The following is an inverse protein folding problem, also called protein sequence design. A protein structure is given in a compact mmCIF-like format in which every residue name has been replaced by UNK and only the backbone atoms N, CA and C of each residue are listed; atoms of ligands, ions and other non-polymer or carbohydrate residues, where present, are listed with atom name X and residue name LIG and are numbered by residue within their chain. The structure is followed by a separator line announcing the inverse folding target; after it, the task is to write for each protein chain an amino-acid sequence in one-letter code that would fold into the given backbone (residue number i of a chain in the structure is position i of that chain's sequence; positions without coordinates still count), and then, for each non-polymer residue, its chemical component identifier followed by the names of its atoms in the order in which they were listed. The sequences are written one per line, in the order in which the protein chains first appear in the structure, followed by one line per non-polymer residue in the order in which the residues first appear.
data_IF_562022685619
#
_entry.id   IF_562022685619
#
_cell.length_a   1.000
_cell.length_b   1.000
_cell.length_c   1.000
_cell.angle_alpha   90.00
_cell.angle_beta   90.00
_cell.angle_gamma   90.00
#
_symmetry.space_group_name_H-M   'P 1'
#
loop_
_entity.id
_entity.type
_entity.pdbx_description
1 polymer ?
#
# COMPACT_ATOMS: atom_id res chain seq x y z
N UNK A 1 -15.95 0.90 -12.91
CA UNK A 1 -15.68 2.31 -13.64
C UNK A 1 -15.88 2.04 -15.05
N UNK A 2 -15.99 1.32 -16.02
CA UNK A 2 -16.42 1.61 -16.97
C UNK A 2 -17.64 2.39 -17.82
N UNK A 3 -18.89 2.65 -17.08
CA UNK A 3 -19.45 3.84 -17.72
C UNK A 3 -18.96 4.81 -17.96
N UNK A 4 -18.65 5.30 -16.84
CA UNK A 4 -17.80 6.73 -16.16
C UNK A 4 -16.59 6.75 -17.75
N UNK A 5 -15.73 5.99 -17.65
CA UNK A 5 -14.71 6.38 -18.82
C UNK A 5 -15.08 6.45 -19.83
N UNK A 6 -16.40 5.64 -20.25
CA UNK A 6 -16.73 5.66 -21.49
C UNK A 6 -17.36 6.84 -22.22
N UNK A 7 -18.16 7.46 -21.11
CA UNK A 7 -19.02 8.65 -21.24
C UNK A 7 -18.20 9.90 -20.93
N UNK A 8 -16.92 10.10 -20.33
CA UNK A 8 -15.70 10.90 -20.21
C UNK A 8 -14.13 10.39 -20.87
N UNK A 9 -14.04 10.34 -21.81
CA UNK A 9 -13.11 9.82 -22.70
C UNK A 9 -11.71 10.26 -22.11
N UNK A 10 -11.58 11.83 -22.06
CA UNK A 10 -10.21 12.23 -21.41
C UNK A 10 -10.12 12.01 -20.05
N UNK A 11 -11.25 11.71 -19.26
CA UNK A 11 -10.70 12.21 -17.84
C UNK A 11 -9.89 11.32 -17.15
N UNK A 12 -8.44 11.82 -16.77
CA UNK A 12 -7.29 10.92 -16.31
C UNK A 12 -8.54 10.37 -15.10
N UNK A 13 -8.06 9.10 -14.81
CA UNK A 13 -8.71 8.41 -13.78
C UNK A 13 -7.64 7.74 -12.44
N UNK A 14 -7.60 7.90 -11.32
CA UNK A 14 -6.68 7.06 -10.28
C UNK A 14 -7.33 6.08 -10.34
N UNK A 15 -7.90 4.46 -9.70
CA UNK A 15 -7.87 3.61 -9.11
C UNK A 15 -7.24 3.27 -7.92
N UNK A 16 -7.52 4.17 -6.75
CA UNK A 16 -7.33 3.98 -5.35
C UNK A 16 -7.30 2.91 -4.73
N UNK A 17 -6.31 2.64 -4.13
CA UNK A 17 -6.07 1.21 -3.50
C UNK A 17 -6.77 -0.09 -4.02
N UNK A 18 -5.95 -0.38 -5.05
CA UNK A 18 -7.28 -1.50 -5.65
C UNK A 18 -6.58 -3.08 -4.56
N UNK A 19 -7.57 -4.00 -4.97
CA UNK A 19 -7.43 -4.75 -3.50
C UNK A 19 -7.42 -6.32 -4.33
N UNK A 20 -8.20 -6.01 -5.96
CA UNK A 20 -8.66 -7.66 -6.45
C UNK A 20 -7.70 -7.44 -7.72
N UNK A 21 -7.50 -8.85 -8.38
CA UNK A 21 -6.98 -9.45 -9.21
C UNK A 21 -7.99 -8.82 -10.39
N UNK A 22 -9.19 -8.62 -10.63
CA UNK A 22 -10.23 -7.95 -11.67
C UNK A 22 -9.46 -6.28 -11.63
N UNK A 23 -9.48 -5.37 -10.60
CA UNK A 23 -8.75 -4.43 -10.80
C UNK A 23 -7.24 -4.70 -11.56
N UNK A 24 -6.35 -5.18 -10.80
CA UNK A 24 -5.18 -5.58 -11.49
C UNK A 24 -5.38 -5.53 -13.00
N UNK A 25 -6.08 -6.82 -13.34
CA UNK A 25 -6.02 -6.58 -15.08
C UNK A 25 -6.86 -5.55 -15.68
N UNK A 26 -8.03 -5.03 -15.70
CA UNK A 26 -8.53 -3.67 -15.48
C UNK A 26 -7.90 -2.60 -15.89
N UNK A 27 -6.88 -2.56 -14.89
CA UNK A 27 -6.39 -1.40 -15.19
C UNK A 27 -4.77 -1.31 -16.37
N UNK A 28 -4.09 -2.91 -15.95
CA UNK A 28 -3.37 -3.31 -17.04
C UNK A 28 -3.72 -3.41 -18.28
N UNK A 29 -4.74 -3.40 -18.55
CA UNK A 29 -5.71 -3.64 -20.32
C UNK A 29 -6.13 -2.26 -20.35
N UNK A 30 -6.08 -1.14 -19.92
CA UNK A 30 -6.33 0.14 -19.66
C UNK A 30 -5.66 1.18 -20.50
N UNK A 31 -5.77 2.12 -20.92
CA UNK A 31 -5.11 3.49 -21.29
C UNK A 31 -4.51 4.22 -20.07
N UNK A 32 -3.92 4.99 -21.19
CA UNK A 32 -2.50 6.29 -20.66
C UNK A 32 -3.30 6.66 -19.80
N UNK A 33 -4.59 6.63 -19.92
CA UNK A 33 -5.16 7.85 -18.56
C UNK A 33 -6.13 6.94 -17.57
N UNK A 34 -5.61 5.93 -17.47
CA UNK A 34 -5.59 5.01 -16.14
C UNK A 34 -5.02 4.68 -15.56
N UNK A 35 -4.64 4.79 -14.22
CA UNK A 35 -3.68 4.43 -13.11
C UNK A 35 -4.18 3.66 -12.22
N UNK A 36 -3.50 3.39 -10.96
CA UNK A 36 -4.11 2.90 -9.74
C UNK A 36 -2.79 2.72 -8.85
N UNK A 37 -3.62 3.29 -7.54
CA UNK A 37 -2.80 3.08 -6.13
C UNK A 37 -2.61 1.39 -5.59
N UNK A 38 -1.72 1.16 -5.09
CA UNK A 38 -1.87 -0.04 -3.99
C UNK A 38 -1.24 0.27 -3.21
N UNK A 39 -1.49 0.19 -1.69
CA UNK A 39 -0.79 0.26 -0.64
C UNK A 39 -0.08 -1.15 0.26
N UNK A 40 0.45 -1.13 1.19
CA UNK A 40 2.19 -1.96 1.35
C UNK A 40 1.29 -3.29 2.30
N UNK A 41 -0.37 -2.56 2.77
CA UNK A 41 -0.77 -4.10 3.67
C UNK A 41 -2.04 -5.30 2.30
N UNK A 42 -2.21 -4.65 1.44
CA UNK A 42 -2.67 -5.09 0.09
C UNK A 42 -1.33 -6.28 -0.74
N UNK A 43 -0.39 -5.82 -0.30
CA UNK A 43 1.02 -6.11 -1.21
C UNK A 43 1.37 -7.59 -0.06
N UNK A 44 1.31 -6.83 1.02
CA UNK A 44 2.32 -7.80 2.24
C UNK A 44 0.97 -8.99 3.02
N UNK A 45 -0.24 -8.93 3.14
CA UNK A 45 -0.96 -9.36 3.59
C UNK A 45 -2.29 -9.85 2.29
N UNK A 46 -3.24 -10.68 3.43
CA UNK A 46 -4.54 -11.50 2.83
C UNK A 46 -5.20 -11.59 3.91
N UNK A 47 -6.85 -11.55 3.75
CA UNK A 47 -8.03 -11.92 4.59
C UNK A 47 -7.42 -12.36 5.75
N UNK A 48 -6.59 -13.43 5.35
CA UNK A 48 -6.09 -14.89 6.37
C UNK A 48 -5.25 -14.33 7.19
N UNK A 49 -4.22 -13.65 7.19
CA UNK A 49 -3.81 -12.27 8.33
C UNK A 49 -4.54 -11.67 9.31
N UNK A 50 -6.08 -11.34 8.68
CA UNK A 50 -6.71 -10.46 9.58
C UNK A 50 -7.43 -11.54 10.60
N UNK A 51 -7.96 -12.83 9.96
CA UNK A 51 -8.97 -13.59 10.53
C UNK A 51 -8.42 -14.49 11.10
N UNK A 52 -7.63 -15.23 10.54
CA UNK A 52 -7.19 -16.88 11.55
C UNK A 52 -6.42 -16.86 12.25
N UNK A 53 -6.49 -17.72 13.32
CA UNK A 53 -6.10 -17.14 15.03
C UNK A 53 -6.59 -16.33 16.07
N UNK A 54 -7.71 -15.70 15.22
CA UNK A 54 -8.22 -14.53 15.75
C UNK A 54 -8.28 -13.36 14.96
N UNK A 55 -9.21 -12.67 15.18
CA UNK A 55 -9.58 -11.20 14.48
C UNK A 55 -8.19 -10.39 14.86
N UNK A 56 -7.56 -9.57 13.82
CA UNK A 56 -6.67 -8.60 14.11
C UNK A 56 -7.49 -6.86 13.57
N UNK A 57 -8.02 -6.23 14.19
CA UNK A 57 -8.76 -4.75 13.86
C UNK A 57 -7.88 -3.78 13.18
N UNK A 58 -6.54 -4.45 13.25
CA UNK A 58 -5.51 -2.94 12.82
C UNK A 58 -5.02 -3.39 11.15
N UNK A 59 -5.30 -4.77 11.11
CA UNK A 59 -5.56 -4.87 9.75
C UNK A 59 -6.63 -4.94 8.95
N UNK A 60 -7.63 -4.14 9.67
CA UNK A 60 -9.12 -4.51 9.08
C UNK A 60 -9.10 -2.66 8.42
N UNK A 61 -9.41 -2.63 7.23
CA UNK A 61 -9.63 -1.32 5.89
C UNK A 61 -10.06 -1.31 4.96
N UNK A 62 -10.99 -0.20 4.19
CA UNK A 62 -11.31 -0.22 3.48
C UNK A 62 -10.55 -0.23 1.67
N UNK A 63 -10.59 -0.68 0.87
CA UNK A 63 -11.34 -2.03 0.01
C UNK A 63 -10.39 -3.06 1.40
N UNK A 64 -11.60 -4.20 2.19
CA UNK A 64 -11.22 -5.03 2.62
C UNK A 64 -10.22 -5.62 2.30
N UNK A 65 -9.01 -7.10 3.03
CA UNK A 65 -8.37 -7.35 2.38
C UNK A 65 -9.16 -8.66 1.62
N UNK A 66 -8.31 -9.11 0.64
CA UNK A 66 -8.90 -10.21 -0.39
C UNK A 66 -8.47 -11.67 -0.03
N UNK A 67 -8.37 -12.89 -0.55
CA UNK A 67 -8.40 -13.70 -0.82
C UNK A 67 -6.42 -13.99 -1.48
N UNK A 68 -5.99 -14.53 -0.89
CA UNK A 68 -4.44 -14.87 -1.82
C UNK A 68 -4.37 -14.41 -3.15
N UNK A 69 -5.08 -15.13 -4.22
CA UNK A 69 -5.13 -14.85 -5.27
C UNK A 69 -4.90 -13.79 -5.66
N UNK A 70 -5.74 -12.57 -5.00
CA UNK A 70 -5.94 -10.98 -5.34
C UNK A 70 -4.56 -10.72 -5.45
N UNK A 71 -4.03 -11.00 -3.73
CA UNK A 71 -3.11 -10.09 -3.24
C UNK A 71 -1.75 -10.83 -4.03
N UNK A 72 -1.40 -12.09 -4.72
CA UNK A 72 -0.78 -12.47 -5.73
C UNK A 72 -0.89 -11.52 -6.78
N UNK A 73 -2.14 -11.25 -7.91
CA UNK A 73 -2.21 -10.86 -8.75
C UNK A 73 -1.69 -9.22 -8.49
N UNK A 74 -1.66 -8.56 -7.52
CA UNK A 74 -1.05 -7.30 -7.06
C UNK A 74 0.32 -6.93 -7.37
N UNK A 75 0.87 -8.28 -6.51
CA UNK A 75 2.26 -8.26 -6.08
C UNK A 75 3.21 -8.49 -7.92
N UNK A 76 2.20 -9.09 -8.30
CA UNK A 76 2.50 -8.94 -9.83
C UNK A 76 2.66 -7.69 -10.95
N UNK A 77 1.66 -7.46 -10.59
CA UNK A 77 1.25 -6.11 -11.15
C UNK A 77 2.59 -4.71 -10.96
N UNK A 78 2.80 -4.87 -9.53
CA UNK A 78 3.96 -3.89 -8.88
C UNK A 78 5.64 -4.87 -9.95
N UNK A 79 5.60 -5.99 -9.66
CA UNK A 79 7.05 -6.15 -10.04
C UNK A 79 6.95 -6.24 -11.52
N UNK A 80 6.28 -6.46 -12.23
CA UNK A 80 6.40 -6.28 -13.84
C UNK A 80 6.70 -5.00 -13.83
N UNK A 81 7.31 -4.16 -13.05
CA UNK A 81 7.32 -2.65 -13.57
C UNK A 81 6.46 -1.66 -14.36
N UNK A 82 5.03 -2.40 -14.61
CA UNK A 82 3.77 -1.56 -14.98
C UNK A 82 4.14 -0.27 -14.42
N UNK A 83 4.07 0.72 -15.82
CA UNK A 83 4.57 2.32 -15.04
C UNK A 83 2.97 3.51 -14.76
N UNK A 84 1.87 2.41 -14.66
CA UNK A 84 0.67 3.09 -14.32
C UNK A 84 -0.03 2.57 -12.72
N UNK A 85 0.91 1.99 -12.57
CA UNK A 85 0.64 1.58 -11.10
C UNK A 85 1.71 2.54 -9.89
N UNK A 86 1.46 3.02 -9.13
CA UNK A 86 2.47 3.73 -8.10
C UNK A 86 2.11 3.66 -6.78
N UNK A 87 2.99 4.24 -5.79
CA UNK A 87 2.63 4.49 -4.21
C UNK A 87 1.96 5.00 -3.89
N UNK A 88 0.45 4.70 -3.21
CA UNK A 88 -0.34 5.22 -2.35
C UNK A 88 -0.70 4.43 -1.27
N UNK A 89 0.01 5.07 -0.01
CA UNK A 89 -0.27 3.99 1.51
C UNK A 89 -1.55 4.30 2.19
N UNK A 90 -2.68 4.78 1.70
CA UNK A 90 -3.88 4.91 2.62
C UNK A 90 -3.43 4.82 3.70
N UNK A 91 -3.03 5.35 4.65
CA UNK A 91 -2.42 5.58 5.62
C UNK A 91 -3.38 6.54 6.34
N UNK A 92 -4.35 5.68 7.40
CA UNK A 92 -5.31 6.20 7.75
C UNK A 92 -5.10 5.86 9.49
N UNK A 93 -4.94 6.77 9.85
CA UNK A 93 -4.82 6.38 11.53
C UNK A 93 -6.35 6.60 12.33
N UNK A 94 -6.29 5.38 13.10
CA UNK A 94 -7.41 5.77 14.26
C UNK A 94 -6.86 5.51 15.71
N UNK A 95 -6.86 5.68 16.64
CA UNK A 95 -7.06 6.38 17.80
C UNK A 95 -6.62 4.27 18.73
N UNK A 96 -5.98 4.09 19.16
CA UNK A 96 -6.71 2.24 19.99
C UNK A 96 -7.82 1.80 20.08
N UNK A 97 -8.50 2.68 20.72
CA UNK A 97 -9.63 2.13 21.58
C UNK A 97 -10.59 2.43 20.35
N UNK A 98 -10.31 3.19 19.04
CA UNK A 98 -11.76 3.24 18.22
C UNK A 98 -10.65 1.94 16.68
N UNK A 99 -10.04 1.60 17.03
CA UNK A 99 -9.60 0.10 16.53
C UNK A 99 -9.88 -1.05 17.22
N UNK A 100 -10.00 -1.36 18.91
CA UNK A 100 -10.62 -2.28 19.35
C UNK A 100 -11.58 -1.74 19.97
N UNK A 101 -12.54 -2.15 19.41
CA UNK A 101 -13.56 -1.84 19.96
C UNK A 101 -14.88 -2.84 19.27
N UNK A 102 -16.18 -2.78 20.02
CA UNK A 102 -17.03 -3.86 19.55
C UNK A 102 -17.23 -3.05 17.94
N UNK A 103 -17.00 -2.05 17.88
CA UNK A 103 -16.95 -1.83 16.29
C UNK A 103 -15.79 -1.21 16.05
N UNK A 104 -14.83 -1.75 15.44
CA UNK A 104 -13.48 -1.06 15.31
C UNK A 104 -13.25 -0.07 13.78
N UNK A 105 -13.15 0.74 13.48
CA UNK A 105 -12.67 1.50 12.51
C UNK A 105 -12.00 0.86 11.61
N UNK A 106 -11.93 1.22 10.03
CA UNK A 106 -11.77 0.84 9.52
C UNK A 106 -9.99 1.51 8.67
N UNK A 107 -9.07 1.20 8.39
CA UNK A 107 -7.82 2.13 8.57
C UNK A 107 -6.51 1.26 9.11
N UNK A 108 -5.56 1.32 8.30
CA UNK A 108 -3.96 0.89 8.59
C UNK A 108 -3.24 2.14 8.97
N UNK A 109 -2.41 2.44 10.00
CA UNK A 109 -1.25 3.87 10.08
C UNK A 109 0.06 3.06 9.64
N UNK A 110 -0.05 3.39 8.47
CA UNK A 110 1.12 2.62 7.76
C UNK A 110 2.30 3.72 7.62
N UNK A 111 1.98 4.93 7.74
CA UNK A 111 2.86 5.56 7.16
C UNK A 111 4.36 5.85 7.74
N UNK A 112 4.49 4.88 9.18
CA UNK A 112 5.81 5.12 9.88
C UNK A 112 7.01 4.17 8.95
N UNK A 113 6.09 3.09 8.73
CA UNK A 113 6.51 1.33 8.55
C UNK A 113 6.18 1.41 6.42
N UNK A 114 5.75 2.61 6.05
CA UNK A 114 5.62 2.06 4.29
C UNK A 114 6.20 1.58 3.64
N UNK A 115 7.30 2.73 3.42
CA UNK A 115 8.47 2.89 2.24
C UNK A 115 9.31 1.25 2.61
N UNK A 116 9.55 0.96 3.65
CA UNK A 116 9.88 -0.51 4.02
C UNK A 116 9.53 -1.39 3.98
N UNK A 117 8.45 -1.17 3.98
CA UNK A 117 7.66 -2.68 3.98
C UNK A 117 7.19 -2.94 2.08
N UNK A 118 7.18 -1.82 1.21
CA UNK A 118 7.26 -1.43 -0.12
C UNK A 118 8.66 -2.45 -0.63
N UNK A 119 9.84 -1.83 0.55
CA UNK A 119 10.95 -2.48 -0.13
C UNK A 119 10.94 -4.00 -0.26
N UNK A 120 10.57 -4.66 0.93
CA UNK A 120 10.69 -5.62 1.07
C UNK A 120 9.53 -6.59 0.80
N UNK A 121 8.44 -6.29 -0.09
CA UNK A 121 7.77 -6.78 -1.16
C UNK A 121 8.33 -6.91 -2.54
N UNK A 122 9.10 -5.76 -2.58
CA UNK A 122 9.85 -5.69 -4.22
C UNK A 122 11.28 -6.44 -4.15
N UNK A 123 11.91 -6.36 -3.20
CA UNK A 123 12.85 -7.44 -2.63
C UNK A 123 12.33 -9.27 -3.00
N UNK A 124 11.43 -9.81 -2.06
CA UNK A 124 10.84 -10.63 -2.44
C UNK A 124 10.34 -11.42 -3.29
N UNK A 125 9.66 -10.05 -4.88
CA UNK A 125 9.25 -10.79 -6.01
C UNK A 125 10.95 -10.61 -7.09
N UNK A 126 11.91 -9.93 -5.84
CA UNK A 126 13.07 -10.12 -7.55
C UNK A 126 12.55 -9.17 -8.04
N UNK A 127 12.20 -7.84 -7.45
CA UNK A 127 11.73 -6.97 -8.23
C UNK A 127 12.13 -5.45 -7.80
N UNK A 128 13.62 -5.35 -7.36
CA UNK A 128 14.04 -3.88 -6.59
C UNK A 128 14.26 -3.16 -7.84
N UNK A 129 14.70 -3.27 -8.79
CA UNK A 129 14.80 -2.78 -10.34
C UNK A 129 13.38 -1.73 -10.40
N UNK A 130 12.35 -2.23 -9.94
CA UNK A 130 11.64 -1.53 -10.29
C UNK A 130 10.92 -0.68 -9.24
N UNK A 131 11.66 -0.34 -7.76
CA UNK A 131 10.97 -0.14 -6.87
C UNK A 131 10.98 1.85 -7.06
N UNK A 132 11.88 2.03 -7.27
CA UNK A 132 12.02 3.48 -7.13
C UNK A 132 10.87 4.22 -8.61
N UNK A 133 11.23 3.51 -9.66
CA UNK A 133 9.71 3.89 -10.47
C UNK A 133 8.14 3.79 -9.86
N UNK A 134 8.18 2.86 -9.09
CA UNK A 134 6.55 2.62 -8.53
C UNK A 134 6.72 3.90 -7.66
N UNK A 135 7.52 4.23 -6.46
CA UNK A 135 7.91 5.16 -5.65
C UNK A 135 7.80 6.52 -6.18
N UNK A 136 8.54 6.88 -6.90
CA UNK A 136 9.37 8.01 -7.48
C UNK A 136 8.80 8.90 -8.53
N UNK A 137 8.43 7.39 -9.76
CA UNK A 137 8.67 8.44 -11.16
C UNK A 137 7.03 8.17 -11.68
N UNK A 138 6.52 6.85 -11.57
CA UNK A 138 5.38 6.76 -11.65
C UNK A 138 3.97 7.45 -11.87
N UNK A 139 4.12 8.01 -10.51
CA UNK A 139 3.01 9.11 -9.93
C UNK A 139 2.84 10.65 -10.88
N UNK A 140 4.48 10.94 -10.52
CA UNK A 140 4.47 12.29 -10.56
C UNK A 140 4.26 12.79 -12.64
N UNK A 141 5.25 11.87 -13.40
CA UNK A 141 4.48 11.14 -14.88
C UNK A 141 2.78 11.13 -14.95
N UNK A 142 2.04 10.39 -13.89
CA UNK A 142 0.42 10.08 -14.27
C UNK A 142 -0.24 11.77 -13.76
N UNK A 143 0.34 12.60 -12.92
CA UNK A 143 -0.24 13.37 -12.57
C UNK A 143 0.75 14.77 -13.19
N UNK A 144 1.59 15.00 -14.37
CA UNK A 144 1.90 16.07 -14.89
C UNK A 144 2.88 16.78 -13.92
N UNK A 145 3.65 16.32 -12.90
CA UNK A 145 4.35 16.71 -11.98
C UNK A 145 5.46 16.61 -12.08
N UNK A 146 7.11 17.53 -11.78
CA UNK A 146 8.23 17.26 -11.88
C UNK A 146 8.17 15.80 -10.83
N UNK A 147 9.49 15.24 -11.36
CA UNK A 147 10.46 14.40 -10.01
C UNK A 147 10.93 15.19 -9.42
N UNK A 148 11.33 14.40 -7.81
CA UNK A 148 11.84 15.23 -7.15
C UNK A 148 13.43 15.01 -6.89
N UNK A 149 14.60 15.81 -7.31
CA UNK A 149 15.93 16.01 -7.33
C UNK A 149 16.11 15.55 -6.29
N UNK A 150 15.90 15.17 -5.23
CA UNK A 150 16.35 14.43 -4.23
C UNK A 150 16.68 13.41 -3.60
N UNK A 151 17.21 12.80 -2.88
CA UNK A 151 17.35 11.52 -2.85
C UNK A 151 17.19 10.77 -1.08
N UNK A 152 16.30 9.44 -0.95
CA UNK A 152 16.60 8.87 0.07
C UNK A 152 17.15 7.75 -0.13
N UNK A 153 17.97 6.96 1.19
CA UNK A 153 18.25 5.81 1.23
C UNK A 153 17.73 4.96 2.42
N UNK A 154 17.56 3.58 1.66
CA UNK A 154 17.39 2.62 2.19
C UNK A 154 18.18 1.83 3.17
N UNK A 155 18.55 1.52 4.15
CA UNK A 155 19.58 0.64 4.34
C UNK A 155 18.72 -1.13 5.02
N UNK A 156 19.39 -1.97 4.66
CA UNK A 156 18.74 -3.29 4.73
C UNK A 156 19.36 -3.44 6.18
N UNK A 157 18.95 -3.22 7.19
CA UNK A 157 19.10 -3.35 8.84
C UNK A 157 17.47 -3.71 9.16
N UNK A 158 17.75 -4.78 10.66
CA UNK A 158 16.41 -5.03 10.77
C UNK A 158 16.40 -4.18 12.35
N UNK A 159 14.80 -4.13 12.21
CA UNK A 159 14.61 -2.86 13.68
C UNK A 159 13.25 -3.66 13.76
N UNK A 160 12.79 -3.08 15.05
CA UNK A 160 11.57 -3.62 15.18
C UNK A 160 10.62 -2.63 15.63
N UNK A 161 9.79 -2.40 14.69
CA UNK A 161 8.98 -1.43 15.11
C UNK A 161 7.76 -1.06 16.51
N UNK A 162 8.24 0.26 16.80
CA UNK A 162 7.54 0.67 18.34
C UNK A 162 6.11 0.20 18.38
N UNK A 163 5.75 -0.37 19.11
CA UNK A 163 4.43 -0.87 19.61
C UNK A 163 3.17 -0.27 19.59
N UNK A 164 3.90 1.07 19.49
CA UNK A 164 2.68 2.43 20.11
C UNK A 164 3.34 3.58 19.47
N UNK A 165 2.17 4.57 19.24
CA UNK A 165 2.85 5.95 19.31
C UNK A 165 2.29 6.94 19.79
N UNK A 166 2.32 7.46 21.11
CA UNK A 166 1.55 8.14 21.80
C UNK A 166 0.65 9.34 20.84
N UNK A 167 -0.95 9.63 21.59
CA UNK A 167 -1.81 11.04 21.32
C UNK A 167 -1.74 11.74 22.31
N UNK A 168 -2.24 12.60 22.71
CA UNK A 168 -2.42 13.53 24.14
C UNK A 168 -3.57 12.57 24.98
N UNK A 169 -4.63 11.42 24.43
CA UNK A 169 -5.63 10.73 25.55
C UNK A 169 -5.79 9.57 24.93
N UNK A 170 -4.88 8.90 23.75
CA UNK A 170 -4.79 7.71 23.92
C UNK A 170 -3.46 7.21 23.32
N UNK A 171 -3.46 6.52 22.08
CA UNK A 171 -2.11 5.77 20.73
C UNK A 171 -2.77 5.01 20.05
N UNK A 172 -1.67 5.85 19.07
CA UNK A 172 -1.72 4.93 17.72
C UNK A 172 -1.17 3.28 17.65
N UNK A 173 -1.54 2.64 17.33
CA UNK A 173 -0.78 1.36 16.92
C UNK A 173 -0.33 1.28 15.40
N UNK A 174 0.91 1.47 15.18
CA UNK A 174 1.41 1.68 13.60
C UNK A 174 1.30 0.45 13.17
N UNK A 175 1.25 -0.08 11.71
CA UNK A 175 1.17 -1.16 10.76
C UNK A 175 2.85 -1.55 11.30
N UNK A 176 2.94 -3.39 11.19
CA UNK A 176 3.93 -3.69 12.25
C UNK A 176 4.49 -3.29 13.28
N UNK A 177 3.28 -2.67 14.10
CA UNK A 177 3.47 -2.62 15.51
C UNK A 177 4.09 -4.05 16.55
N UNK A 178 5.53 -3.86 16.81
CA UNK A 178 6.47 -5.09 17.59
C UNK A 178 7.10 -6.35 16.46
N UNK A 179 6.93 -5.94 15.06
CA UNK A 179 7.68 -6.98 14.42
C UNK A 179 8.52 -6.31 14.03
N UNK A 180 10.12 -6.94 13.73
CA UNK A 180 11.12 -7.09 13.49
C UNK A 180 10.86 -6.87 11.46
N UNK A 181 11.14 -5.39 10.89
CA UNK A 181 11.75 -5.08 9.56
C UNK A 181 12.67 -4.88 8.96
N UNK A 182 12.98 -5.12 7.98
CA UNK A 182 14.32 -5.38 7.30
C UNK A 182 14.68 -4.35 6.39
N UNK A 183 13.81 -2.90 6.32
CA UNK A 183 13.87 -2.17 5.49
C UNK A 183 14.10 -0.96 6.52
N UNK A 184 15.03 -0.15 7.10
CA UNK A 184 14.41 1.09 7.21
C UNK A 184 15.11 2.48 6.55
N UNK A 185 14.74 3.45 6.42
CA UNK A 185 15.17 5.00 5.90
C UNK A 185 16.35 5.28 6.84
N UNK A 186 17.25 5.32 6.38
CA UNK A 186 18.69 6.27 6.78
C UNK A 186 18.18 7.31 7.66
N UNK A 187 18.41 7.69 8.81
CA UNK A 187 18.07 9.08 9.26
C UNK A 187 19.25 10.13 9.37
#
# INVERSE_FOLDING_TARGET
MEPLRQRLPGLKVVFEHITTKDAAEYVRDGNELLAATITPQHLMFNRNHMLVGGIRPHLYCLPVLKRNIHQQALRELVASGFSRAFLGTDSAPHARHRKEASCGCAGCFNAPTALGSYATVFEEMNALQHFEAFCSLNGPRFYGLPVNESYVELVREETTVVDSISLPNDTLVPFLAGETVRWTVKK
#
